data_IF_848285985529
#
_entry.id   IF_848285985529
#
_cell.length_a   1.000
_cell.length_b   1.000
_cell.length_c   1.000
_cell.angle_alpha   90.00
_cell.angle_beta   90.00
_cell.angle_gamma   90.00
#
_symmetry.space_group_name_H-M   'P 1'
#
loop_
_entity.id
_entity.type
_entity.pdbx_description
1 polymer ?
#
# COMPACT_ATOMS: atom_id res chain seq x y z
N UNK A 1 9.91 -1.68 -6.79
CA UNK A 1 10.07 -1.88 -5.44
C UNK A 1 8.78 -2.57 -5.08
N UNK A 2 7.60 -1.91 -4.62
CA UNK A 2 6.02 -2.21 -4.51
C UNK A 2 5.81 -3.52 -5.18
N UNK A 3 5.70 -3.67 -6.39
CA UNK A 3 5.17 -4.73 -7.42
C UNK A 3 6.56 -6.19 -7.29
N UNK A 4 7.39 -5.69 -6.85
CA UNK A 4 8.60 -6.36 -6.65
C UNK A 4 8.68 -7.39 -5.51
N UNK A 5 8.16 -6.50 -4.62
CA UNK A 5 7.80 -6.90 -3.05
C UNK A 5 6.88 -8.09 -2.85
N UNK A 6 5.54 -7.75 -3.95
CA UNK A 6 4.34 -8.07 -3.80
C UNK A 6 4.39 -10.02 -4.65
N UNK A 7 5.22 -9.82 -5.67
CA UNK A 7 5.42 -10.62 -6.51
C UNK A 7 6.23 -11.50 -5.90
N UNK A 8 7.13 -11.34 -5.10
CA UNK A 8 8.44 -11.77 -4.61
C UNK A 8 7.64 -12.55 -3.50
N UNK A 9 7.02 -12.04 -2.49
CA UNK A 9 5.34 -12.94 -1.51
C UNK A 9 4.95 -14.18 -2.26
N UNK A 10 3.74 -13.54 -3.47
CA UNK A 10 3.08 -14.56 -4.21
C UNK A 10 4.03 -15.99 -4.74
N UNK A 11 5.29 -15.22 -5.05
CA UNK A 11 6.30 -16.69 -5.58
C UNK A 11 6.91 -17.02 -4.33
N UNK A 12 7.02 -16.49 -2.85
CA UNK A 12 7.31 -17.60 -1.82
C UNK A 12 6.14 -18.67 -1.94
N UNK A 13 4.68 -17.88 -1.72
CA UNK A 13 3.56 -18.72 -1.81
C UNK A 13 3.25 -20.17 -2.52
N UNK A 14 3.80 -20.07 -4.03
CA UNK A 14 3.03 -20.73 -4.91
C UNK A 14 4.90 -21.74 -5.62
N UNK A 15 5.86 -21.28 -4.99
CA UNK A 15 7.09 -21.87 -5.54
C UNK A 15 7.24 -22.74 -4.08
N UNK A 16 8.45 -23.72 -4.66
CA UNK A 16 8.88 -24.87 -3.75
C UNK A 16 10.35 -25.17 -3.74
N UNK A 17 10.76 -25.56 -2.91
CA UNK A 17 12.59 -26.14 -2.61
C UNK A 17 13.45 -24.61 -3.61
N UNK A 18 14.01 -24.80 -4.24
CA UNK A 18 15.45 -24.10 -4.57
C UNK A 18 14.79 -22.75 -5.16
N UNK A 19 14.34 -22.99 -5.44
CA UNK A 19 13.31 -21.10 -5.88
C UNK A 19 12.49 -20.84 -4.68
N UNK A 20 11.86 -21.06 -4.11
CA UNK A 20 11.27 -20.82 -3.34
C UNK A 20 12.09 -19.67 -2.13
N UNK A 21 13.72 -20.99 -1.40
CA UNK A 21 14.17 -20.52 -0.97
C UNK A 21 15.12 -19.13 -1.10
N UNK A 22 15.38 -18.94 -2.70
CA UNK A 22 16.06 -17.96 -3.14
C UNK A 22 15.00 -16.51 -3.02
N UNK A 23 13.87 -16.80 -2.96
CA UNK A 23 13.06 -16.00 -2.61
C UNK A 23 12.81 -14.93 -1.58
N UNK A 24 13.13 -16.24 -0.45
CA UNK A 24 13.25 -15.70 0.78
C UNK A 24 14.43 -14.85 1.05
N UNK A 25 15.43 -14.58 0.45
CA UNK A 25 16.99 -14.43 0.50
C UNK A 25 16.74 -12.91 -0.27
N UNK A 26 15.59 -12.98 -0.99
CA UNK A 26 15.36 -11.85 -1.88
C UNK A 26 14.47 -10.95 -1.33
N UNK A 27 13.91 -11.33 -0.85
CA UNK A 27 12.32 -10.55 -0.02
C UNK A 27 13.08 -9.36 1.24
N UNK A 28 14.27 -9.93 1.99
CA UNK A 28 14.39 -8.59 2.88
C UNK A 28 15.00 -7.78 2.17
N UNK A 29 15.89 -8.16 0.90
CA UNK A 29 16.36 -6.93 0.33
C UNK A 29 15.58 -5.97 -0.47
N UNK A 30 14.51 -6.45 -1.35
CA UNK A 30 13.19 -5.65 -1.40
C UNK A 30 12.09 -5.18 -1.02
N UNK A 31 12.06 -5.55 0.93
CA UNK A 31 11.27 -4.58 1.64
C UNK A 31 12.28 -3.17 2.09
N UNK A 32 13.48 -3.91 2.53
CA UNK A 32 14.08 -2.81 2.69
C UNK A 32 14.44 -1.64 1.55
N UNK A 33 14.47 -2.14 0.39
CA UNK A 33 14.50 -1.03 -0.90
C UNK A 33 13.25 -0.08 -0.84
N UNK A 34 12.21 -0.93 -0.69
CA UNK A 34 10.51 -0.16 -0.69
C UNK A 34 10.32 0.70 0.67
N UNK A 35 11.20 0.24 1.70
CA UNK A 35 11.11 0.97 3.16
C UNK A 35 11.79 1.86 2.97
N UNK A 36 12.91 2.61 2.05
CA UNK A 36 13.80 3.49 1.72
C UNK A 36 13.10 4.28 0.85
N UNK A 37 12.35 3.46 0.17
CA UNK A 37 11.48 4.91 -1.08
C UNK A 37 10.09 5.06 -0.06
N UNK A 38 9.32 4.66 1.12
CA UNK A 38 8.30 5.32 1.32
C UNK A 38 9.34 6.31 2.43
N UNK A 39 10.55 6.14 3.39
CA UNK A 39 11.02 6.66 3.86
C UNK A 39 11.07 7.91 3.21
N UNK A 40 12.09 8.51 2.06
CA UNK A 40 12.08 9.38 1.13
C UNK A 40 10.85 10.25 0.51
N UNK A 41 9.93 9.32 0.22
CA UNK A 41 8.84 10.12 -0.28
C UNK A 41 8.15 10.50 1.06
N UNK A 42 7.93 9.89 2.37
CA UNK A 42 7.18 10.52 3.35
C UNK A 42 8.10 11.64 4.21
N UNK A 43 9.16 11.44 3.93
CA UNK A 43 10.19 13.25 3.83
C UNK A 43 10.36 14.08 3.15
N UNK A 44 10.19 13.61 1.34
CA UNK A 44 10.10 14.44 0.12
C UNK A 44 9.18 15.26 0.62
N UNK A 45 7.57 14.55 0.67
CA UNK A 45 6.21 14.91 0.28
C UNK A 45 6.01 16.56 0.99
N UNK A 46 6.30 16.77 2.75
CA UNK A 46 5.87 17.61 3.18
C UNK A 46 6.71 18.59 3.27
N UNK A 47 8.31 18.33 2.37
CA UNK A 47 9.32 19.18 2.56
C UNK A 47 9.00 20.32 1.64
N UNK A 48 8.13 19.42 -0.03
CA UNK A 48 7.88 20.64 -1.36
C UNK A 48 6.10 20.83 -1.03
N UNK A 49 5.71 20.41 -0.29
CA UNK A 49 3.82 20.40 -0.21
C UNK A 49 3.92 20.78 1.22
N UNK A 50 3.70 22.32 1.29
CA UNK A 50 3.33 22.70 2.67
C UNK A 50 1.86 22.70 3.37
N UNK A 51 1.50 21.90 2.19
CA UNK A 51 -0.52 22.00 2.60
C UNK A 51 -0.26 20.82 2.95
N UNK A 52 0.32 19.34 2.86
CA UNK A 52 0.38 18.41 2.86
C UNK A 52 0.57 18.41 4.20
N UNK A 53 2.49 19.23 4.74
CA UNK A 53 2.83 19.35 5.91
C UNK A 53 1.80 19.61 7.10
N UNK A 54 0.93 20.67 6.67
CA UNK A 54 0.05 20.95 7.54
C UNK A 54 -0.97 19.83 7.75
N UNK A 55 -1.36 19.35 6.75
CA UNK A 55 -2.48 18.15 6.97
C UNK A 55 -1.87 17.06 7.86
N UNK A 56 -0.68 16.56 7.86
CA UNK A 56 0.17 15.45 8.33
C UNK A 56 0.27 15.93 9.76
N UNK A 57 0.77 17.22 9.96
CA UNK A 57 1.55 17.40 11.39
C UNK A 57 0.36 18.13 12.30
N UNK A 58 -0.53 19.13 11.59
CA UNK A 58 -2.14 19.58 12.24
C UNK A 58 -2.30 18.33 13.56
N UNK A 59 -2.73 19.31 14.72
CA UNK A 59 -3.64 18.44 15.72
C UNK A 59 -5.15 18.85 15.04
N UNK A 60 -6.00 17.91 15.05
CA UNK A 60 -5.33 16.75 15.17
C UNK A 60 -5.30 15.47 14.75
N UNK A 61 -5.08 15.96 13.09
CA UNK A 61 -4.42 15.20 12.35
C UNK A 61 -3.98 13.96 12.38
N UNK A 62 -2.36 14.47 12.95
CA UNK A 62 -1.51 13.99 13.24
C UNK A 62 -1.64 12.70 14.02
N UNK A 63 -3.24 12.37 14.86
CA UNK A 63 -3.12 11.23 15.69
C UNK A 63 -3.63 10.35 14.85
N UNK A 64 -4.28 10.73 13.53
CA UNK A 64 -5.52 10.27 12.44
C UNK A 64 -4.19 9.38 11.88
N UNK A 65 -3.21 10.43 11.50
CA UNK A 65 -1.97 9.89 10.40
C UNK A 65 -1.01 9.01 11.06
N UNK A 66 -0.71 9.10 12.27
CA UNK A 66 0.37 8.36 12.92
C UNK A 66 0.11 7.33 12.99
N UNK A 67 -1.22 6.17 13.05
CA UNK A 67 -0.86 4.95 12.88
C UNK A 67 -0.51 4.06 11.54
N UNK A 68 -0.40 4.95 10.51
CA UNK A 68 0.24 4.41 9.35
C UNK A 68 1.27 4.12 9.07
N UNK A 69 2.43 5.43 9.57
CA UNK A 69 3.91 5.03 9.92
C UNK A 69 4.13 3.76 10.52
N UNK A 70 3.10 3.95 11.86
CA UNK A 70 3.62 2.44 12.72
C UNK A 70 3.25 0.91 11.99
N UNK A 71 2.41 0.76 11.25
CA UNK A 71 1.61 -0.20 10.73
C UNK A 71 2.60 -0.61 9.61
N UNK A 72 3.12 0.51 8.68
CA UNK A 72 4.11 -0.06 7.78
C UNK A 72 5.37 -0.56 8.36
N UNK A 73 5.93 -0.13 9.56
CA UNK A 73 6.67 -0.49 10.35
C UNK A 73 6.78 -1.83 10.99
N UNK A 74 5.41 -2.21 11.51
CA UNK A 74 4.60 -3.69 11.74
C UNK A 74 5.02 -4.53 10.83
N UNK A 75 4.22 -4.13 9.69
CA UNK A 75 4.09 -5.43 8.58
C UNK A 75 5.47 -5.44 7.88
N UNK A 76 6.34 -4.95 7.91
CA UNK A 76 8.01 -4.71 7.50
C UNK A 76 8.57 -5.98 8.25
N UNK A 77 8.37 -5.44 9.89
CA UNK A 77 8.92 -6.59 10.50
C UNK A 77 8.39 -7.51 11.15
N UNK A 78 7.00 -8.30 10.53
CA UNK A 78 6.60 -9.29 10.13
C UNK A 78 6.91 -10.19 8.54
N UNK A 79 7.22 -9.34 8.19
CA UNK A 79 7.32 -10.20 7.18
C UNK A 79 9.08 -10.38 7.18
N UNK A 80 10.08 -9.95 7.42
CA UNK A 80 11.16 -9.84 7.46
C UNK A 80 10.89 -11.15 9.01
N UNK A 81 10.49 -11.12 9.69
CA UNK A 81 10.39 -12.63 10.52
C UNK A 81 9.56 -13.42 9.97
N UNK A 82 8.74 -13.60 9.57
CA UNK A 82 7.94 -14.60 8.31
C UNK A 82 9.35 -15.44 7.56
N UNK A 83 10.25 -14.36 6.63
CA UNK A 83 10.67 -14.54 5.76
C UNK A 83 11.93 -15.45 6.87
N UNK A 84 12.46 -15.07 7.89
CA UNK A 84 13.22 -15.59 8.99
C UNK A 84 13.05 -17.11 9.25
N UNK A 85 11.79 -17.20 9.68
CA UNK A 85 10.82 -18.37 9.99
C UNK A 85 10.91 -19.26 8.68
N UNK A 86 11.12 -18.57 7.53
CA UNK A 86 10.96 -19.41 6.11
C UNK A 86 9.07 -20.44 7.06
N UNK A 87 8.07 -19.60 7.68
CA UNK A 87 7.24 -19.98 7.31
C UNK A 87 6.32 -20.04 5.83
N UNK A 88 6.65 -21.32 5.55
CA UNK A 88 5.57 -21.97 4.23
C UNK A 88 3.64 -21.48 4.03
N UNK A 89 3.82 -19.93 4.38
CA UNK A 89 2.22 -20.39 4.64
C UNK A 89 2.06 -18.54 3.61
N UNK A 90 0.59 -18.27 3.86
CA UNK A 90 0.07 -16.90 3.40
C UNK A 90 0.44 -15.98 4.00
N UNK A 91 1.22 -15.65 4.62
CA UNK A 91 1.79 -14.58 5.76
C UNK A 91 3.06 -13.47 4.52
N UNK A 92 4.23 -13.98 3.95
CA UNK A 92 4.96 -13.05 3.31
C UNK A 92 3.89 -11.90 2.37
N UNK A 93 3.60 -12.82 1.85
CA UNK A 93 2.31 -12.15 0.76
C UNK A 93 1.51 -12.06 1.12
N UNK A 94 0.83 -12.00 2.70
CA UNK A 94 -0.84 -10.79 2.94
C UNK A 94 -0.12 -9.89 3.69
N UNK A 95 0.89 -9.93 4.12
CA UNK A 95 1.42 -8.91 4.82
C UNK A 95 2.26 -7.87 3.55
N UNK A 96 2.28 -8.17 2.74
CA UNK A 96 3.03 -7.20 1.62
C UNK A 96 1.66 -6.67 1.09
N UNK A 97 0.75 -7.02 0.80
CA UNK A 97 -0.40 -6.77 0.28
C UNK A 97 -0.85 -5.99 1.24
N UNK A 98 -1.05 -5.77 2.67
CA UNK A 98 -1.32 -5.20 3.41
C UNK A 98 -0.82 -3.56 3.12
N UNK A 99 0.69 -4.01 3.58
CA UNK A 99 1.72 -3.08 3.14
C UNK A 99 1.42 -1.73 1.34
N UNK A 100 1.02 -2.74 0.36
CA UNK A 100 0.24 -2.24 -0.96
C UNK A 100 -0.90 -1.41 -0.39
N UNK A 101 -1.65 -1.98 0.01
CA UNK A 101 -2.90 -1.23 0.74
C UNK A 101 -2.82 0.19 1.66
N UNK A 102 -1.96 -0.38 2.54
CA UNK A 102 -1.41 1.26 3.33
C UNK A 102 -0.85 2.06 2.40
N UNK A 103 -0.31 2.03 1.72
CA UNK A 103 0.51 3.09 0.79
C UNK A 103 -0.48 3.67 -0.25
N UNK A 104 -1.22 2.78 -0.62
CA UNK A 104 -2.34 3.56 -1.55
C UNK A 104 -3.56 4.68 -0.71
N UNK A 105 -3.98 3.67 0.52
CA UNK A 105 -4.99 4.57 1.39
C UNK A 105 -4.18 5.89 1.73
N UNK A 106 -2.71 5.93 2.44
CA UNK A 106 -2.36 6.97 2.45
C UNK A 106 -1.49 7.90 1.66
N UNK A 107 -1.84 7.61 0.44
CA UNK A 107 -1.62 8.42 -0.53
C UNK A 107 -3.14 9.13 -1.38
N UNK A 108 -4.28 8.30 -0.70
CA UNK A 108 -5.40 8.59 -0.99
C UNK A 108 -6.08 10.03 -0.18
N UNK A 109 -5.68 9.83 1.56
CA UNK A 109 -6.04 10.54 2.30
C UNK A 109 -5.14 12.18 1.93
N UNK A 110 -4.02 11.88 1.68
CA UNK A 110 -3.12 12.82 1.38
C UNK A 110 -3.41 13.98 0.28
N UNK A 111 -4.33 13.21 -0.80
CA UNK A 111 -5.12 14.21 -1.45
C UNK A 111 -6.37 14.55 -1.53
N UNK A 112 -6.99 13.85 -0.96
CA UNK A 112 -8.82 14.22 -0.21
C UNK A 112 -8.98 15.84 -0.33
N UNK A 113 -10.31 16.05 -1.02
CA UNK A 113 -10.79 15.42 -2.02
C UNK A 113 -10.34 15.70 -3.18
N UNK A 114 -9.30 16.13 -3.43
CA UNK A 114 -8.87 16.12 -4.94
C UNK A 114 -8.12 15.08 -5.11
N UNK A 115 -9.01 14.63 -6.28
CA UNK A 115 -8.65 13.47 -7.31
C UNK A 115 -7.32 13.91 -8.43
N UNK A 116 -7.68 15.13 -8.82
CA UNK A 116 -5.93 15.93 -9.71
C UNK A 116 -5.97 16.87 -9.20
N UNK A 117 -4.83 17.55 -7.91
CA UNK A 117 -4.48 18.39 -7.01
C UNK A 117 -4.13 19.73 -8.15
N UNK A 118 -4.22 20.28 -7.78
CA UNK A 118 -4.92 21.57 -6.92
C UNK A 118 -6.87 21.68 -6.85
N UNK A 119 -7.34 21.41 -8.47
CA UNK A 119 -8.48 22.05 -9.03
C UNK A 119 -9.13 20.89 -9.04
N UNK A 120 -9.30 19.84 -8.99
CA UNK A 120 -10.65 18.87 -8.93
C UNK A 120 -10.81 18.11 -8.24
N UNK A 121 -11.97 18.34 -7.48
CA UNK A 121 -12.32 17.50 -6.43
C UNK A 121 -12.85 15.95 -6.98
N UNK A 122 -13.32 14.55 -6.14
CA UNK A 122 -13.86 13.77 -6.66
C UNK A 122 -15.18 13.83 -7.53
N UNK A 123 -15.52 14.84 -6.30
CA UNK A 123 -17.23 15.29 -6.98
C UNK A 123 -17.55 15.73 -8.62
N UNK A 124 -16.30 16.67 -8.94
CA UNK A 124 -16.24 17.33 -9.88
C UNK A 124 -15.93 16.37 -11.18
N UNK A 125 -15.37 15.46 -10.62
CA UNK A 125 -14.36 14.45 -11.76
C UNK A 125 -15.77 13.07 -11.64
N UNK A 126 -16.73 12.92 -10.74
CA UNK A 126 -17.75 12.09 -10.62
C UNK A 126 -18.58 11.99 -12.45
N UNK A 127 -18.73 11.04 -12.75
CA UNK A 127 -19.40 10.50 -13.64
C UNK A 127 -20.95 10.85 -13.51
N UNK A 128 -22.19 10.97 -14.26
CA UNK A 128 -23.05 11.19 -14.19
C UNK A 128 -24.18 9.80 -13.66
N UNK A 129 -24.83 10.10 -12.29
CA UNK A 129 -25.74 8.87 -11.20
C UNK A 129 -25.97 7.54 -12.08
N UNK A 130 -26.91 7.67 -12.81
CA UNK A 130 -26.94 6.45 -14.05
C UNK A 130 -25.52 5.98 -14.29
N UNK A 131 -24.80 6.17 -14.43
CA UNK A 131 -23.45 5.70 -14.94
C UNK A 131 -22.90 4.99 -13.45
N UNK A 132 -23.13 5.59 -12.81
CA UNK A 132 -21.83 5.53 -11.61
C UNK A 132 -22.92 4.01 -11.25
N UNK A 133 -24.38 3.97 -10.97
CA UNK A 133 -25.26 2.56 -11.02
C UNK A 133 -24.69 1.99 -11.70
N UNK A 134 -24.73 1.36 -13.10
CA UNK A 134 -24.54 0.78 -13.73
C UNK A 134 -23.05 0.56 -13.36
N UNK A 135 -22.26 0.94 -13.28
CA UNK A 135 -20.68 0.35 -13.12
C UNK A 135 -20.74 -0.14 -11.59
N UNK A 136 -21.13 0.11 -10.26
CA UNK A 136 -21.46 -0.26 -9.26
C UNK A 136 -21.99 -1.62 -9.67
N UNK A 137 -23.62 -1.82 -10.35
CA UNK A 137 -23.67 -3.21 -10.17
C UNK A 137 -22.95 -4.35 -11.29
N UNK A 138 -22.42 -3.91 -11.84
CA UNK A 138 -21.35 -4.31 -13.12
C UNK A 138 -20.69 -4.72 -12.20
N UNK A 139 -19.96 -4.18 -10.84
CA UNK A 139 -18.74 -4.29 -10.00
C UNK A 139 -18.65 -5.33 -8.92
N UNK A 140 -20.26 -5.32 -8.73
CA UNK A 140 -21.13 -5.72 -7.91
C UNK A 140 -20.90 -7.70 -7.72
N UNK A 141 -21.25 -7.88 -9.36
CA UNK A 141 -21.30 -9.20 -10.29
C UNK A 141 -19.83 -9.76 -10.82
N UNK A 142 -19.29 -8.64 -10.86
CA UNK A 142 -17.59 -8.72 -11.37
C UNK A 142 -16.55 -9.26 -10.45
N UNK A 143 -16.83 -8.70 -9.39
CA UNK A 143 -15.91 -8.42 -8.29
C UNK A 143 -15.48 -9.89 -7.69
N UNK A 144 -16.72 -10.56 -7.27
CA UNK A 144 -16.55 -12.10 -6.65
C UNK A 144 -17.06 -13.48 -7.64
N UNK A 145 -16.68 -12.81 -8.97
CA UNK A 145 -16.29 -13.82 -9.99
C UNK A 145 -15.07 -14.09 -10.36
N UNK A 146 -14.02 -12.71 -10.04
CA UNK A 146 -12.92 -12.54 -10.34
C UNK A 146 -11.92 -12.97 -9.52
N UNK A 147 -12.27 -13.01 -8.22
CA UNK A 147 -11.62 -13.67 -6.60
C UNK A 147 -11.97 -15.42 -6.47
#
# INVERSE_FOLDING_TARGET
AMYATLGCGWLILKTEKGLQQRMYELMPKLIIALLIIFGGVSLYTPLTHPEIADRWFSLPNLFYFSPVPILVLLFVGLILSACKKQDHDLKPFAYTLALVFLAFTGFVISLWPYIIPPSVTIWQAAAPHSSQMFALVGALILIPIII
#
